data_IF_375452667157
#
_entry.id   IF_375452667157
#
_cell.length_a   1.000
_cell.length_b   1.000
_cell.length_c   1.000
_cell.angle_alpha   90.00
_cell.angle_beta   90.00
_cell.angle_gamma   90.00
#
_symmetry.space_group_name_H-M   'P 1'
#
loop_
_entity.id
_entity.type
_entity.pdbx_description
1 polymer ?
#
# COMPACT_ATOMS: atom_id res chain seq x y z
N UNK A 1 6.17 15.55 22.37
CA UNK A 1 6.83 14.27 22.63
C UNK A 1 5.69 13.56 23.72
N UNK A 2 5.60 14.00 25.21
CA UNK A 2 4.88 13.53 25.71
C UNK A 2 3.45 13.09 25.17
N UNK A 3 2.51 14.25 24.65
CA UNK A 3 1.35 13.84 24.05
C UNK A 3 1.24 12.56 22.69
N UNK A 4 2.38 12.86 22.05
CA UNK A 4 2.45 11.85 21.02
C UNK A 4 2.52 10.22 22.00
N UNK A 5 3.39 10.17 22.77
CA UNK A 5 3.45 8.59 23.48
C UNK A 5 1.95 8.32 23.95
N UNK A 6 1.01 8.95 24.56
CA UNK A 6 -0.15 8.91 24.96
C UNK A 6 -0.70 8.78 23.65
N UNK A 7 -0.87 9.16 22.63
CA UNK A 7 -1.58 9.18 21.79
C UNK A 7 -1.38 7.93 20.98
N UNK A 8 -0.21 7.11 20.70
CA UNK A 8 0.69 6.05 20.78
C UNK A 8 0.42 4.96 21.45
N UNK A 9 0.16 5.12 22.52
CA UNK A 9 -0.56 4.32 23.39
C UNK A 9 -2.04 3.69 23.74
N UNK A 10 -2.64 5.09 23.62
CA UNK A 10 -4.38 4.79 23.28
C UNK A 10 -4.85 4.03 22.05
N UNK A 11 -3.73 4.50 21.09
CA UNK A 11 -4.02 3.51 19.62
C UNK A 11 -3.97 2.40 19.28
N UNK A 12 -2.80 1.81 20.19
CA UNK A 12 -2.80 0.89 20.70
C UNK A 12 -3.51 -0.47 21.58
N UNK A 13 -4.34 0.42 22.46
CA UNK A 13 -5.11 -0.07 23.39
C UNK A 13 -6.56 -0.26 22.51
N UNK A 14 -6.83 1.00 21.65
CA UNK A 14 -7.74 0.46 20.45
C UNK A 14 -8.03 -0.38 19.66
N UNK A 15 -6.90 -0.69 18.86
CA UNK A 15 -6.63 -1.29 18.35
C UNK A 15 -6.43 -2.85 18.60
N UNK A 16 -5.98 -2.99 19.47
CA UNK A 16 -6.06 -4.55 20.68
C UNK A 16 -7.53 -4.91 20.65
N UNK A 17 -7.90 -3.74 21.21
CA UNK A 17 -9.52 -4.11 21.82
C UNK A 17 -10.14 -4.62 20.30
N UNK A 18 -10.27 -3.90 19.17
CA UNK A 18 -10.72 -4.09 17.70
C UNK A 18 -10.54 -5.40 17.45
N UNK A 19 -9.16 -5.91 17.27
CA UNK A 19 -8.96 -7.37 16.85
C UNK A 19 -9.55 -8.46 17.95
N UNK A 20 -9.64 -8.01 19.27
CA UNK A 20 -10.09 -8.99 20.37
C UNK A 20 -11.63 -8.79 19.92
N UNK A 21 -12.06 -8.10 19.79
CA UNK A 21 -13.45 -8.29 19.29
C UNK A 21 -13.52 -9.04 18.33
N UNK A 22 -13.22 -9.23 17.05
CA UNK A 22 -13.12 -10.05 16.08
C UNK A 22 -12.41 -11.64 16.42
N UNK A 23 -12.26 -11.80 17.70
CA UNK A 23 -11.68 -13.11 18.04
C UNK A 23 -9.96 -13.65 16.89
N UNK A 24 -9.88 -12.57 16.46
CA UNK A 24 -8.32 -12.60 15.76
C UNK A 24 -7.14 -12.16 16.32
N UNK A 25 -7.25 -12.07 17.98
CA UNK A 25 -6.13 -11.21 18.08
C UNK A 25 -5.45 -12.68 18.66
N UNK A 26 -4.25 -12.74 18.70
CA UNK A 26 -3.24 -14.03 19.34
C UNK A 26 -2.17 -13.35 20.01
N UNK A 27 -1.06 -14.28 20.63
CA UNK A 27 -0.20 -13.51 21.65
C UNK A 27 1.03 -12.93 20.98
N UNK A 28 1.50 -13.25 20.21
CA UNK A 28 2.20 -13.23 18.91
C UNK A 28 1.70 -11.58 18.51
N UNK A 29 0.61 -11.72 17.62
CA UNK A 29 -0.05 -9.86 17.36
C UNK A 29 0.22 -9.25 18.62
N UNK A 30 -0.49 -9.06 19.80
CA UNK A 30 -0.38 -8.33 20.46
C UNK A 30 0.87 -7.78 20.97
N UNK A 31 1.88 -8.68 21.19
CA UNK A 31 3.05 -8.28 21.53
C UNK A 31 3.99 -7.66 20.31
N UNK A 32 3.53 -7.72 19.12
CA UNK A 32 4.09 -6.81 17.98
C UNK A 32 3.18 -5.22 18.16
N UNK A 33 1.67 -5.25 18.63
CA UNK A 33 1.44 -3.77 18.44
C UNK A 33 1.62 -3.21 20.23
N UNK A 34 2.14 -3.93 20.90
CA UNK A 34 2.92 -3.20 22.40
C UNK A 34 4.05 -2.92 21.95
N UNK A 35 5.13 -3.62 21.28
CA UNK A 35 6.09 -3.16 20.79
C UNK A 35 6.37 -2.27 19.72
N UNK A 36 5.18 -1.63 18.78
CA UNK A 36 5.45 -1.20 18.10
C UNK A 36 6.43 0.57 18.29
N UNK A 37 6.55 1.35 18.03
CA UNK A 37 7.37 2.43 18.39
C UNK A 37 6.66 3.90 17.85
N UNK A 38 5.77 3.46 16.39
CA UNK A 38 5.29 4.79 15.84
C UNK A 38 3.64 4.41 15.63
N UNK A 39 3.15 5.45 15.46
CA UNK A 39 1.39 5.26 14.89
C UNK A 39 1.11 4.05 13.74
N UNK A 40 2.60 4.93 12.80
CA UNK A 40 2.42 4.22 11.53
C UNK A 40 2.67 2.77 11.62
N UNK A 41 3.37 2.30 12.25
CA UNK A 41 3.60 0.65 13.03
C UNK A 41 2.35 0.19 13.37
N UNK A 42 1.67 0.96 14.51
CA UNK A 42 0.35 0.12 14.45
C UNK A 42 -0.92 0.12 13.92
N UNK A 43 -0.74 1.10 13.27
CA UNK A 43 -1.90 1.56 11.54
C UNK A 43 -1.62 -0.17 10.92
N UNK A 44 -0.36 -0.40 10.33
CA UNK A 44 0.08 -1.23 9.39
C UNK A 44 0.07 -2.59 10.03
N UNK A 45 0.27 -2.58 11.26
CA UNK A 45 -0.27 -4.21 11.94
C UNK A 45 -1.96 -3.76 12.10
N UNK A 46 -2.65 -2.92 12.47
CA UNK A 46 -4.50 -3.19 12.36
C UNK A 46 -4.83 -3.54 10.94
N UNK A 47 -4.00 -3.32 10.00
CA UNK A 47 -4.61 -3.02 8.81
C UNK A 47 -5.40 -3.91 7.91
N UNK A 48 -4.92 -5.39 8.41
CA UNK A 48 -5.62 -6.62 8.07
C UNK A 48 -6.98 -6.75 8.48
N UNK A 49 -7.10 -5.82 9.62
CA UNK A 49 -8.45 -6.38 10.75
C UNK A 49 -9.06 -5.29 10.66
N UNK A 50 -8.70 -4.22 9.60
CA UNK A 50 -9.95 -3.01 9.97
C UNK A 50 -11.00 -3.27 8.96
N UNK A 51 -12.42 -2.95 9.74
CA UNK A 51 -13.73 -3.26 8.67
C UNK A 51 -13.03 -2.21 7.20
N UNK A 52 -13.60 -2.88 6.02
CA UNK A 52 -13.67 -2.63 4.72
C UNK A 52 -14.67 -2.05 4.64
N UNK A 53 -14.57 -1.26 3.12
CA UNK A 53 -15.80 -1.20 2.32
C UNK A 53 -15.43 -2.53 1.39
N UNK A 54 -16.93 -2.40 0.43
CA UNK A 54 -16.92 -3.00 -0.29
C UNK A 54 -15.50 -3.31 -1.66
N UNK A 55 -14.83 -4.05 -1.82
CA UNK A 55 -13.70 -4.24 -2.36
C UNK A 55 -13.50 -4.73 -3.51
N UNK A 56 -12.84 -5.30 -4.39
CA UNK A 56 -12.69 -6.24 -5.48
C UNK A 56 -12.28 -7.32 -4.74
N UNK A 57 -11.31 -7.45 -4.01
CA UNK A 57 -11.00 -8.58 -3.13
C UNK A 57 -12.10 -9.54 -1.98
N UNK A 58 -13.02 -8.02 -1.63
CA UNK A 58 -14.48 -9.05 -0.88
C UNK A 58 -15.33 -9.33 -1.67
N UNK A 59 -15.69 -9.02 -2.94
CA UNK A 59 -16.71 -9.24 -3.55
C UNK A 59 -15.87 -10.77 -4.42
N UNK A 60 -14.64 -11.31 -4.96
CA UNK A 60 -13.94 -12.12 -5.01
C UNK A 60 -14.13 -13.30 -3.99
N UNK A 61 -13.88 -13.02 -2.49
CA UNK A 61 -14.39 -14.01 -1.67
C UNK A 61 -15.74 -13.96 -1.28
N UNK A 62 -16.88 -13.23 -1.50
CA UNK A 62 -18.27 -13.74 -2.11
C UNK A 62 -18.23 -14.37 -3.12
N UNK A 63 -17.54 -14.54 -4.06
CA UNK A 63 -17.86 -15.78 -4.93
C UNK A 63 -17.18 -16.94 -4.60
N UNK A 64 -16.59 -17.01 -3.04
CA UNK A 64 -15.76 -18.22 -3.14
C UNK A 64 -14.59 -18.54 -3.80
N UNK A 65 -13.72 -17.64 -4.30
CA UNK A 65 -12.26 -17.70 -4.61
C UNK A 65 -11.08 -17.63 -4.42
N UNK A 66 -10.94 -17.24 -2.52
CA UNK A 66 -10.48 -17.47 -1.70
C UNK A 66 -9.44 -18.74 -1.74
N UNK A 67 -10.03 -19.80 -1.81
CA UNK A 67 -9.10 -20.96 -1.61
C UNK A 67 -8.34 -20.93 -3.10
N UNK A 68 -8.91 -20.34 -4.27
CA UNK A 68 -7.90 -20.59 -5.68
C UNK A 68 -6.72 -20.11 -5.09
N UNK A 69 -7.07 -18.22 -4.75
CA UNK A 69 -5.83 -17.56 -4.27
C UNK A 69 -5.10 -18.12 -3.02
N UNK A 70 -5.52 -18.79 -2.39
CA UNK A 70 -4.38 -19.76 -1.30
C UNK A 70 -3.69 -20.75 -2.04
N UNK A 71 -4.02 -21.02 -2.89
CA UNK A 71 -3.65 -22.33 -4.15
C UNK A 71 -2.37 -21.46 -4.88
N UNK A 72 -2.64 -20.66 -5.14
CA UNK A 72 -1.54 -19.69 -6.17
C UNK A 72 -0.66 -18.99 -5.56
N UNK A 73 -0.68 -18.56 -4.05
CA UNK A 73 -0.09 -17.89 -3.21
C UNK A 73 0.85 -18.84 -2.82
N UNK A 74 0.35 -20.53 -2.57
CA UNK A 74 1.56 -21.55 -1.94
C UNK A 74 2.21 -21.77 -2.88
N UNK A 75 2.08 -21.68 -4.21
CA UNK A 75 3.10 -22.15 -5.45
C UNK A 75 3.65 -23.30 -5.41
N UNK A 76 2.58 -24.25 -4.77
CA UNK A 76 3.16 -26.04 -4.90
C UNK A 76 3.68 -26.61 -5.75
N UNK A 77 4.28 -27.35 -5.76
CA UNK A 77 4.72 -28.53 -7.16
C UNK A 77 3.50 -29.04 -7.61
N UNK A 78 3.50 -29.35 -8.87
CA UNK A 78 2.49 -30.40 -9.55
C UNK A 78 1.03 -29.33 -9.95
N UNK A 79 0.46 -30.03 -10.80
CA UNK A 79 -1.30 -29.20 -11.06
C UNK A 79 -0.91 -28.24 -11.62
N UNK A 80 -2.18 -27.46 -12.30
CA UNK A 80 -2.40 -26.71 -13.49
C UNK A 80 -3.09 -25.66 -13.02
N UNK A 81 -2.41 -24.10 -13.40
CA UNK A 81 -3.49 -22.95 -12.57
C UNK A 81 -5.15 -23.39 -13.18
N UNK A 82 -5.40 -23.34 -14.99
CA UNK A 82 -6.18 -23.15 -15.57
C UNK A 82 -7.02 -24.75 -14.62
N UNK A 83 -7.07 -25.79 -14.36
CA UNK A 83 -7.41 -26.93 -14.25
C UNK A 83 -8.04 -26.81 -12.83
N UNK A 84 -7.03 -26.18 -11.75
CA UNK A 84 -7.50 -25.56 -10.49
C UNK A 84 -8.68 -24.53 -10.42
N UNK A 85 -8.63 -23.43 -11.51
CA UNK A 85 -9.35 -22.83 -11.28
C UNK A 85 -10.24 -22.83 -12.28
N UNK A 86 -11.02 -23.68 -12.56
CA UNK A 86 -11.75 -24.31 -13.49
C UNK A 86 -12.98 -25.30 -12.25
N UNK A 87 -12.44 -24.99 -10.96
CA UNK A 87 -13.47 -25.88 -10.04
C UNK A 87 -13.91 -24.71 -9.33
N UNK A 88 -13.81 -23.37 -9.73
CA UNK A 88 -14.34 -22.46 -8.91
C UNK A 88 -15.27 -21.96 -9.93
N UNK A 89 -15.26 -21.99 -11.40
CA UNK A 89 -16.31 -21.78 -11.86
C UNK A 89 -17.79 -22.47 -12.05
N UNK A 90 -18.55 -20.98 -11.67
CA UNK A 90 -20.06 -21.48 -11.05
C UNK A 90 -20.93 -19.85 -11.49
N UNK A 91 -21.80 -20.83 -12.40
CA UNK A 91 -22.65 -19.34 -12.81
C UNK A 91 -23.76 -19.00 -11.41
N UNK A 92 -23.51 -19.82 -10.85
CA UNK A 92 -24.68 -19.38 -9.46
C UNK A 92 -23.70 -18.28 -8.82
N UNK A 93 -22.67 -18.58 -8.36
CA UNK A 93 -21.60 -17.75 -7.59
C UNK A 93 -20.99 -16.16 -8.66
N UNK A 94 -21.57 -16.27 -9.61
CA UNK A 94 -21.29 -15.44 -10.76
C UNK A 94 -19.54 -15.27 -11.57
N UNK A 95 -19.12 -17.04 -11.34
CA UNK A 95 -17.97 -16.83 -12.03
C UNK A 95 -17.93 -17.64 -13.43
N UNK A 96 -17.96 -17.01 -14.31
CA UNK A 96 -18.30 -16.96 -15.97
C UNK A 96 -17.33 -18.50 -16.47
N UNK A 97 -16.06 -17.81 -16.14
CA UNK A 97 -15.10 -18.98 -16.89
C UNK A 97 -13.42 -18.99 -15.61
N UNK A 98 -12.73 -19.50 -16.46
CA UNK A 98 -11.91 -20.02 -15.30
C UNK A 98 -10.71 -17.97 -15.66
N UNK A 99 -11.31 -17.43 -16.60
CA UNK A 99 -10.39 -16.36 -16.54
C UNK A 99 -10.89 -15.39 -15.52
N UNK A 100 -12.01 -15.13 -15.16
CA UNK A 100 -12.87 -14.80 -14.24
C UNK A 100 -12.45 -15.14 -12.49
N UNK A 101 -12.15 -16.34 -12.53
CA UNK A 101 -11.82 -17.31 -11.39
C UNK A 101 -10.54 -16.66 -11.28
N UNK A 102 -9.53 -16.75 -11.94
CA UNK A 102 -8.20 -16.07 -11.67
C UNK A 102 -8.36 -14.90 -11.06
N UNK A 103 -8.59 -13.69 -12.03
CA UNK A 103 -9.06 -12.46 -12.14
C UNK A 103 -9.56 -12.19 -10.52
N UNK A 104 -10.41 -12.81 -9.91
CA UNK A 104 -10.64 -12.88 -8.60
C UNK A 104 -9.76 -13.22 -7.42
N UNK A 105 -9.18 -14.05 -7.86
CA UNK A 105 -7.82 -14.39 -6.68
C UNK A 105 -7.24 -13.71 -6.84
N UNK A 106 -6.93 -13.03 -8.10
CA UNK A 106 -5.96 -11.75 -7.97
C UNK A 106 -5.96 -10.70 -7.59
N UNK A 107 -7.31 -10.46 -7.22
CA UNK A 107 -7.53 -9.35 -6.58
C UNK A 107 -7.83 -9.63 -5.09
N UNK A 108 -8.07 -11.04 -4.40
CA UNK A 108 -7.62 -11.33 -2.91
C UNK A 108 -6.23 -11.18 -2.71
N UNK A 109 -5.69 -11.96 -3.71
CA UNK A 109 -4.10 -11.64 -3.48
C UNK A 109 -3.34 -9.94 -3.33
N UNK A 110 -3.61 -9.42 -4.08
CA UNK A 110 -3.20 -8.11 -4.35
C UNK A 110 -3.46 -7.35 -3.06
N UNK A 111 -4.88 -7.47 -2.65
CA UNK A 111 -5.45 -7.02 -1.59
C UNK A 111 -4.47 -7.36 0.04
N UNK A 112 -4.13 -8.70 0.14
CA UNK A 112 -3.81 -9.49 1.11
C UNK A 112 -2.38 -8.85 1.14
N UNK A 113 -1.61 -9.37 0.19
CA UNK A 113 0.01 -8.82 0.02
C UNK A 113 0.00 -7.31 0.51
N UNK A 114 -0.99 -6.16 0.04
CA UNK A 114 -1.00 -4.74 0.19
C UNK A 114 -0.98 -4.19 1.53
N UNK A 115 -1.83 -5.68 2.62
CA UNK A 115 -1.93 -5.33 4.10
C UNK A 115 -0.43 -6.02 4.54
N UNK A 116 -0.08 -6.14 4.17
CA UNK A 116 1.00 -6.88 4.95
C UNK A 116 2.70 -6.14 5.10
N UNK A 117 2.39 -5.78 6.88
CA UNK A 117 3.40 -4.82 7.18
C UNK A 117 4.92 -4.60 5.97
N UNK A 118 5.26 -5.60 6.67
CA UNK A 118 6.41 -6.15 5.73
C UNK A 118 6.68 -5.58 4.37
N UNK A 119 6.17 -5.59 3.18
CA UNK A 119 6.34 -4.70 2.34
C UNK A 119 5.92 -3.28 2.27
N UNK A 120 4.73 -2.85 3.20
CA UNK A 120 4.67 -1.33 3.42
C UNK A 120 6.09 -0.36 3.80
N UNK A 121 6.79 -1.24 5.16
CA UNK A 121 7.46 -0.93 5.57
C UNK A 121 8.66 -0.89 4.61
N UNK A 122 8.95 -1.47 4.02
CA UNK A 122 9.94 -1.55 2.82
C UNK A 122 9.77 -0.35 1.64
N UNK A 123 8.43 -0.50 1.34
CA UNK A 123 8.11 0.57 -0.07
C UNK A 123 8.20 1.83 1.08
N UNK A 124 7.71 2.10 2.42
CA UNK A 124 7.75 3.43 3.25
C UNK A 124 9.22 3.82 3.37
N UNK A 125 10.61 3.32 3.19
CA UNK A 125 12.06 2.86 3.49
C UNK A 125 12.51 3.11 2.53
N UNK A 126 12.61 2.78 1.60
CA UNK A 126 13.02 3.04 0.55
C UNK A 126 12.57 4.22 -0.64
N UNK A 127 11.35 4.40 -0.48
CA UNK A 127 10.51 5.83 -1.17
C UNK A 127 11.31 7.15 0.02
N UNK A 128 11.34 7.13 1.01
CA UNK A 128 11.85 8.18 1.88
C UNK A 128 13.83 8.44 1.55
N UNK A 129 14.08 6.59 1.19
CA UNK A 129 16.15 6.95 1.27
C UNK A 129 16.12 7.57 -0.31
N UNK A 130 15.00 7.30 -1.72
CA UNK A 130 15.75 7.40 -3.01
C UNK A 130 14.32 8.12 -3.77
N UNK A 131 13.31 8.33 -2.92
CA UNK A 131 12.32 8.81 -3.97
C UNK A 131 12.70 10.56 -4.12
N UNK A 132 11.71 10.84 -4.89
CA UNK A 132 11.82 12.32 -5.65
C UNK A 132 10.55 12.97 -5.39
N UNK A 133 10.32 14.59 -5.28
CA UNK A 133 9.16 15.20 -5.04
C UNK A 133 9.08 15.57 -6.75
N UNK A 134 8.35 15.67 -7.64
CA UNK A 134 8.34 16.45 -8.77
C UNK A 134 7.03 17.48 -8.99
N UNK A 135 7.01 18.37 -8.81
CA UNK A 135 5.95 19.41 -9.24
C UNK A 135 5.96 20.05 -10.95
N UNK A 136 5.14 20.08 -11.40
CA UNK A 136 5.06 20.43 -12.90
C UNK A 136 4.04 21.45 -13.07
N UNK A 137 3.85 22.54 -13.93
CA UNK A 137 2.61 23.37 -14.35
C UNK A 137 1.34 22.40 -14.80
N UNK A 138 0.09 22.72 -14.30
CA UNK A 138 -0.97 21.93 -15.19
C UNK A 138 -0.97 23.17 -16.50
N UNK A 139 -0.77 23.90 -16.50
CA UNK A 139 -0.41 25.16 -17.81
C UNK A 139 0.53 26.18 -17.49
N UNK A 140 1.54 26.21 -18.38
CA UNK A 140 2.77 27.00 -18.14
C UNK A 140 2.76 27.96 -18.62
N UNK A 141 1.26 28.52 -19.13
CA UNK A 141 1.27 29.91 -19.85
C UNK A 141 0.91 30.99 -18.75
N UNK A 142 0.41 29.95 -17.42
CA UNK A 142 -0.31 31.34 -16.17
C UNK A 142 0.87 31.12 -15.43
N UNK A 143 0.49 32.70 -15.24
CA UNK A 143 1.70 33.28 -14.43
C UNK A 143 1.84 33.00 -12.99
N UNK A 144 2.43 32.83 -12.33
CA UNK A 144 1.90 32.64 -10.57
C UNK A 144 3.45 33.24 -9.92
N UNK A 145 2.99 32.53 -8.94
CA UNK A 145 4.16 32.75 -8.01
C UNK A 145 4.87 31.17 -7.57
N UNK A 146 4.27 30.39 -8.32
CA UNK A 146 4.97 29.02 -8.25
C UNK A 146 5.59 28.64 -9.35
N UNK A 147 5.85 29.91 -10.27
CA UNK A 147 6.35 29.68 -11.48
C UNK A 147 7.88 28.44 -11.54
N UNK A 148 8.56 29.37 -10.15
CA UNK A 148 9.53 28.49 -9.52
C UNK A 148 9.86 27.05 -9.63
N UNK A 149 8.40 26.10 -9.45
CA UNK A 149 8.23 24.89 -9.51
C UNK A 149 7.15 24.28 -10.47
N UNK A 150 6.92 24.81 -11.79
CA UNK A 150 6.65 24.53 -12.68
C UNK A 150 7.60 23.32 -13.66
N UNK A 151 9.16 23.13 -12.98
CA UNK A 151 10.21 22.12 -13.68
C UNK A 151 10.43 21.40 -12.26
N UNK A 152 10.86 21.27 -11.21
CA UNK A 152 10.91 20.94 -10.29
C UNK A 152 11.06 19.41 -9.89
N UNK A 153 12.49 19.29 -9.64
CA UNK A 153 12.08 17.57 -9.22
C UNK A 153 13.27 18.02 -7.89
N UNK A 154 13.33 17.26 -6.39
CA UNK A 154 14.21 17.02 -5.70
C UNK A 154 14.03 15.62 -4.73
N UNK A 155 14.90 15.19 -3.89
CA UNK A 155 15.12 13.97 -3.42
C UNK A 155 14.01 14.68 -1.72
N UNK A 156 13.41 13.28 -1.93
CA UNK A 156 12.51 13.73 -0.37
C UNK A 156 12.87 14.05 0.57
N UNK A 157 14.02 13.11 0.90
CA UNK A 157 14.95 13.62 2.28
C UNK A 157 15.76 14.86 2.29
N UNK A 158 15.67 15.54 1.32
CA UNK A 158 16.29 16.86 0.86
C UNK A 158 15.80 17.91 1.17
N UNK A 159 14.32 17.84 1.32
CA UNK A 159 13.08 18.97 0.65
C UNK A 159 13.15 19.57 2.24
N UNK A 160 13.17 21.19 1.59
CA UNK A 160 13.09 22.14 2.68
C UNK A 160 11.54 22.22 2.76
N UNK A 161 11.41 22.75 4.04
CA UNK A 161 10.05 23.25 4.66
C UNK A 161 9.27 24.01 3.99
N UNK A 162 9.98 24.70 3.62
CA UNK A 162 9.08 26.43 3.30
C UNK A 162 8.62 25.81 1.85
N UNK A 163 9.36 25.10 0.79
CA UNK A 163 9.02 24.35 -0.59
C UNK A 163 8.05 23.37 -0.40
N UNK A 164 8.11 22.48 0.38
CA UNK A 164 6.88 21.69 1.14
C UNK A 164 5.28 22.56 1.09
N UNK A 165 5.53 23.77 1.68
CA UNK A 165 4.28 24.42 2.55
C UNK A 165 3.99 24.95 0.35
N UNK A 166 4.78 25.60 -0.04
CA UNK A 166 4.61 26.49 -1.45
C UNK A 166 3.88 25.57 -2.31
N UNK A 167 4.68 24.34 -2.83
CA UNK A 167 4.14 23.15 -3.61
C UNK A 167 2.96 22.88 -3.21
N UNK A 168 2.74 22.86 -1.94
CA UNK A 168 0.99 22.32 -1.19
C UNK A 168 -0.14 23.55 -1.94
N UNK A 169 0.37 24.99 -1.20
CA UNK A 169 -0.58 26.11 -2.00
C UNK A 169 -0.57 25.78 -3.64
N UNK A 170 0.22 25.95 -3.67
CA UNK A 170 0.27 25.61 -5.62
C UNK A 170 -0.90 24.34 -6.00
N UNK A 171 -0.56 23.04 -5.37
CA UNK A 171 -1.39 22.24 -6.11
C UNK A 171 -2.66 22.18 -5.45
N UNK A 172 -3.21 23.10 -4.15
CA UNK A 172 -4.50 23.08 -3.72
C UNK A 172 -5.16 24.70 -4.52
N UNK A 173 -4.70 24.97 -5.03
CA UNK A 173 -4.90 26.57 -6.09
C UNK A 173 -5.04 25.39 -7.59
N UNK A 174 -5.00 24.83 -7.86
CA UNK A 174 -4.44 23.68 -9.46
C UNK A 174 -3.56 24.43 -10.19
N UNK A 175 -2.16 25.39 -9.22
CA UNK A 175 -1.86 25.58 -10.68
C UNK A 175 -0.54 24.50 -10.78
N UNK A 176 -0.29 23.47 -9.42
CA UNK A 176 0.85 22.51 -9.77
C UNK A 176 0.28 21.35 -9.64
N UNK A 177 0.91 20.20 -10.77
CA UNK A 177 0.20 19.01 -10.34
C UNK A 177 1.60 18.49 -9.63
N UNK A 178 1.53 17.57 -8.51
CA UNK A 178 2.35 17.33 -7.97
C UNK A 178 2.86 15.46 -8.10
N UNK A 179 3.71 15.22 -7.92
CA UNK A 179 3.76 13.66 -7.66
C UNK A 179 4.99 12.99 -6.98
N UNK A 180 5.02 12.33 -6.03
CA UNK A 180 6.04 11.53 -5.52
C UNK A 180 6.59 10.49 -6.69
N UNK A 181 7.70 10.08 -6.75
CA UNK A 181 8.12 9.20 -7.77
C UNK A 181 9.33 7.86 -6.89
N UNK A 182 8.87 7.26 -6.36
CA UNK A 182 8.73 5.93 -5.54
C UNK A 182 9.84 5.13 -6.70
N UNK A 183 11.21 4.33 -5.65
CA UNK A 183 11.75 3.71 -6.46
C UNK A 183 11.05 2.37 -6.94
N UNK A 184 10.34 2.25 -8.03
CA UNK A 184 8.86 1.24 -8.01
C UNK A 184 9.87 0.01 -7.91
N UNK A 185 10.78 -0.18 -9.69
CA UNK A 185 11.02 -1.29 -9.77
C UNK A 185 12.05 -2.02 -8.61
N UNK A 186 13.11 -1.46 -7.49
CA UNK A 186 13.68 -1.72 -6.39
C UNK A 186 12.33 -2.18 -5.77
N UNK A 187 11.34 -1.48 -5.07
CA UNK A 187 10.27 -2.52 -4.26
C UNK A 187 9.79 -3.55 -5.15
N UNK A 188 9.33 -3.95 -6.31
CA UNK A 188 8.63 -4.64 -6.77
C UNK A 188 9.60 -5.84 -7.00
N UNK A 189 10.65 -5.60 -6.90
CA UNK A 189 12.01 -6.85 -7.39
C UNK A 189 12.25 -7.56 -6.18
N UNK A 190 12.17 -6.69 -4.29
CA UNK A 190 12.46 -6.96 -3.29
C UNK A 190 11.36 -7.96 -3.04
N UNK A 191 9.93 -7.59 -3.31
CA UNK A 191 8.71 -8.07 -3.32
C UNK A 191 8.87 -9.71 -4.11
N UNK A 192 9.12 -9.28 -5.26
CA UNK A 192 8.89 -10.18 -6.12
C UNK A 192 9.88 -11.98 -5.54
N UNK A 193 10.96 -11.63 -4.88
CA UNK A 193 11.93 -12.11 -4.44
C UNK A 193 11.58 -13.18 -3.04
N UNK A 194 10.64 -12.55 -2.56
CA UNK A 194 9.83 -12.47 -1.14
C UNK A 194 8.64 -13.97 -1.53
N UNK A 195 8.01 -13.20 -2.38
CA UNK A 195 6.66 -13.86 -2.82
C UNK A 195 6.89 -14.83 -3.70
N UNK A 196 7.99 -14.72 -5.10
CA UNK A 196 7.93 -15.88 -6.05
C UNK A 196 8.98 -17.12 -5.68
N UNK A 197 7.99 -18.28 -5.24
CA UNK A 197 9.15 -19.87 -4.27
C UNK A 197 9.35 -20.27 -5.80
N UNK A 198 8.77 -20.29 -6.88
CA UNK A 198 8.60 -21.12 -8.10
C UNK A 198 8.98 -20.00 -9.44
N UNK A 199 9.97 -19.53 -9.95
CA UNK A 199 9.89 -18.77 -11.13
C UNK A 199 9.27 -19.88 -12.33
N UNK A 200 9.48 -20.69 -12.61
CA UNK A 200 8.83 -21.77 -13.33
C UNK A 200 7.48 -22.37 -13.45
N UNK A 201 7.06 -22.16 -12.11
CA UNK A 201 5.71 -22.56 -12.24
C UNK A 201 4.41 -21.90 -12.54
N UNK A 202 3.46 -22.44 -13.13
CA UNK A 202 2.52 -21.53 -13.56
C UNK A 202 1.80 -20.65 -12.93
N UNK A 203 1.75 -20.24 -11.69
CA UNK A 203 1.53 -19.36 -11.05
C UNK A 203 2.51 -18.15 -10.53
N UNK A 204 3.62 -18.34 -10.89
CA UNK A 204 4.70 -17.38 -11.11
C UNK A 204 4.42 -15.80 -12.06
N UNK A 205 3.50 -15.98 -12.77
CA UNK A 205 3.22 -14.75 -13.71
C UNK A 205 2.01 -14.17 -13.09
N UNK A 206 1.27 -14.96 -12.47
CA UNK A 206 0.05 -14.34 -11.72
C UNK A 206 0.54 -13.96 -10.58
N UNK A 207 0.84 -14.32 -9.60
CA UNK A 207 2.07 -13.78 -8.64
C UNK A 207 2.86 -12.17 -9.49
N UNK A 208 4.19 -12.01 -10.55
CA UNK A 208 4.12 -10.91 -10.74
C UNK A 208 3.23 -10.06 -11.48
N UNK A 209 2.05 -10.39 -11.44
CA UNK A 209 1.10 -9.38 -12.27
C UNK A 209 0.46 -8.61 -11.39
N UNK A 210 -0.12 -10.12 -10.10
CA UNK A 210 -0.28 -9.53 -8.46
C UNK A 210 0.52 -8.48 -7.84
N UNK A 211 1.91 -8.80 -8.13
CA UNK A 211 2.57 -7.71 -6.93
C UNK A 211 2.46 -6.26 -7.61
N UNK A 212 2.66 -6.23 -8.86
CA UNK A 212 2.59 -4.80 -9.53
C UNK A 212 1.54 -4.39 -9.38
N UNK A 213 0.57 -5.09 -9.53
CA UNK A 213 -1.11 -4.31 -9.47
C UNK A 213 -1.21 -3.59 -7.86
N UNK A 214 -0.93 -4.93 -6.62
CA UNK A 214 -0.56 -4.48 -5.15
C UNK A 214 -0.03 -3.39 -4.88
N UNK A 215 1.44 -3.14 -5.53
CA UNK A 215 1.99 -2.42 -5.50
C UNK A 215 1.39 -0.90 -5.67
N UNK A 216 1.14 -0.92 -7.44
CA UNK A 216 0.90 0.01 -8.24
C UNK A 216 -0.78 1.25 -7.47
N UNK A 217 -1.68 -0.19 -7.41
CA UNK A 217 -3.02 0.16 -7.03
C UNK A 217 -2.97 0.77 -5.75
N UNK A 218 -2.51 -0.06 -4.82
CA UNK A 218 -2.92 -0.12 -3.44
C UNK A 218 -1.19 0.30 -2.30
N UNK A 219 -0.45 -0.42 -2.54
CA UNK A 219 0.70 0.15 -1.31
C UNK A 219 1.28 1.46 -2.12
N UNK A 220 1.61 1.77 -3.26
CA UNK A 220 2.26 2.98 -3.80
C UNK A 220 1.48 4.22 -3.28
N UNK A 221 0.06 4.01 -3.89
CA UNK A 221 -0.61 5.25 -3.32
C UNK A 221 -0.61 5.84 -1.78
N UNK A 222 -0.90 4.46 -1.00
CA UNK A 222 -1.08 4.76 0.29
C UNK A 222 0.43 5.30 0.88
N UNK A 223 1.00 4.66 0.44
CA UNK A 223 2.62 4.92 1.22
C UNK A 223 3.13 6.67 0.58
N UNK A 224 2.30 6.74 -0.54
CA UNK A 224 2.61 8.31 -1.43
C UNK A 224 2.31 9.57 -0.42
N UNK A 225 0.49 8.83 0.18
CA UNK A 225 -0.09 10.04 1.25
C UNK A 225 0.68 9.74 2.14
N UNK A 226 0.86 9.52 2.89
CA UNK A 226 1.75 9.32 4.19
C UNK A 226 2.98 10.14 4.01
N UNK A 227 3.62 9.96 3.24
CA UNK A 227 4.65 10.55 3.16
C UNK A 227 4.75 12.43 3.18
N UNK A 228 3.86 12.49 1.78
CA UNK A 228 3.29 13.82 1.97
C UNK A 228 2.56 14.31 3.52
N UNK A 229 1.65 13.72 3.68
CA UNK A 229 1.06 13.99 5.10
C UNK A 229 2.23 13.96 5.67
N UNK A 230 3.32 13.76 5.95
CA UNK A 230 4.62 13.13 7.10
C UNK A 230 5.43 14.78 6.51
N UNK A 231 5.71 15.17 5.45
CA UNK A 231 6.98 16.08 4.88
C UNK A 231 5.89 17.76 5.28
N UNK A 232 4.44 17.41 5.37
CA UNK A 232 3.64 18.73 5.52
C UNK A 232 3.59 18.86 6.80
N UNK A 233 3.37 17.67 7.72
CA UNK A 233 3.52 18.18 9.05
C UNK A 233 4.68 18.85 9.37
N UNK A 234 5.74 17.80 9.19
CA UNK A 234 7.50 18.35 9.55
C UNK A 234 7.34 20.21 9.16
N UNK A 235 7.01 20.29 8.28
CA UNK A 235 7.13 21.86 7.69
C UNK A 235 6.41 22.85 8.12
N UNK A 236 5.42 22.32 8.80
CA UNK A 236 4.32 23.91 9.63
C UNK A 236 4.46 23.69 11.03
N UNK A 237 5.57 22.35 11.33
CA UNK A 237 6.19 22.37 12.80
C UNK A 237 7.23 23.31 12.93
N UNK A 238 7.60 23.09 11.77
CA UNK A 238 9.18 23.67 11.87
C UNK A 238 8.58 25.79 11.73
N UNK A 239 7.39 25.34 10.70
CA UNK A 239 7.42 27.51 10.25
C UNK A 239 6.83 27.73 11.87
N UNK A 240 6.67 27.09 12.76
CA UNK A 240 6.19 28.06 14.05
C UNK A 240 7.00 27.97 15.01
N UNK A 241 8.33 27.53 14.75
CA UNK A 241 9.44 28.01 15.42
C UNK A 241 10.41 29.30 14.85
#
# INVERSE_FOLDING_TARGET
RLRYLRNLEDKKEQVIGAIRAQEKLTPALEKQIRDAATLVAVEDLYLPYRPKRRTRAGIAREKGLEPLAVWIYKQEAGGSLEAEAAKYVSEEKGVADVSEAIDGARDILAEQISEMAKYRNYARKKTMQDGLLEASAKDEKIQSVYEMYYHFSEPVKKLAGHRVLAINRGEKEKILSVKLIAPEEQIVRYMEKQLIIRPDGDAARVMEEVILDSYRRLIGPAIEREIRAGLTETAENGAIQ
#
